data_IF_498273497206
#
_entry.id   IF_498273497206
#
_cell.length_a   1.000
_cell.length_b   1.000
_cell.length_c   1.000
_cell.angle_alpha   90.00
_cell.angle_beta   90.00
_cell.angle_gamma   90.00
#
_symmetry.space_group_name_H-M   'P 1'
#
loop_
_entity.id
_entity.type
_entity.pdbx_description
1 polymer ?
#
# COMPACT_ATOMS: atom_id res chain seq x y z
N UNK A 1 12.48 -10.10 34.91
CA UNK A 1 12.17 -11.20 33.55
C UNK A 1 11.52 -10.70 32.24
N UNK A 2 11.77 -9.40 32.36
CA UNK A 2 11.08 -8.50 30.64
C UNK A 2 12.66 -8.03 30.19
N UNK A 3 13.44 -7.35 30.96
CA UNK A 3 14.38 -6.50 30.19
C UNK A 3 15.54 -7.35 29.50
N UNK A 4 15.71 -8.56 30.21
CA UNK A 4 16.91 -9.79 29.40
C UNK A 4 16.38 -10.47 27.99
N UNK A 5 15.16 -10.59 28.08
CA UNK A 5 14.42 -10.72 27.16
C UNK A 5 13.86 -9.93 25.81
N UNK A 6 14.22 -8.68 26.22
CA UNK A 6 14.10 -7.76 24.97
C UNK A 6 15.35 -7.26 24.30
N UNK A 7 16.87 -7.66 24.60
CA UNK A 7 17.74 -7.11 24.00
C UNK A 7 18.32 -8.90 23.36
N UNK A 8 18.23 -9.66 23.79
CA UNK A 8 18.53 -10.87 22.86
C UNK A 8 17.84 -11.41 21.95
N UNK A 9 16.39 -10.90 21.79
CA UNK A 9 15.27 -11.15 20.81
C UNK A 9 15.17 -10.21 19.81
N UNK A 10 14.86 -9.15 20.14
CA UNK A 10 15.06 -7.88 19.33
C UNK A 10 16.41 -7.26 18.87
N UNK A 11 17.60 -8.20 18.89
CA UNK A 11 18.87 -7.41 18.22
C UNK A 11 19.04 -8.62 17.35
N UNK A 12 18.25 -10.01 17.24
CA UNK A 12 18.55 -10.73 17.07
C UNK A 12 18.38 -10.61 14.66
N UNK A 13 19.46 -10.42 14.65
CA UNK A 13 19.63 -10.56 12.79
C UNK A 13 18.69 -10.56 12.14
N UNK A 14 17.76 -11.59 12.38
CA UNK A 14 16.91 -12.00 11.98
C UNK A 14 15.81 -10.98 12.20
N UNK A 15 15.47 -10.67 12.89
CA UNK A 15 14.36 -9.85 13.52
C UNK A 15 14.87 -8.11 12.88
N UNK A 16 15.77 -8.00 12.61
CA UNK A 16 16.26 -6.45 12.00
C UNK A 16 16.19 -6.66 10.59
N UNK A 17 16.05 -7.82 9.91
CA UNK A 17 15.94 -8.46 8.66
C UNK A 17 14.63 -8.53 8.19
N UNK A 18 13.72 -8.14 9.22
CA UNK A 18 12.23 -8.09 8.59
C UNK A 18 11.40 -6.87 9.13
N UNK A 19 12.50 -6.42 10.26
CA UNK A 19 12.01 -4.60 10.31
C UNK A 19 12.20 -3.60 9.66
N UNK A 20 13.49 -3.72 9.35
CA UNK A 20 13.94 -2.41 8.20
C UNK A 20 13.33 -2.52 6.81
N UNK A 21 13.30 -3.32 6.22
CA UNK A 21 12.19 -3.41 4.83
C UNK A 21 10.74 -3.24 5.27
N UNK A 22 10.21 -3.47 6.11
CA UNK A 22 8.42 -3.02 6.96
C UNK A 22 8.88 -1.14 6.84
N UNK A 23 9.82 -0.55 7.31
CA UNK A 23 9.90 0.81 7.49
C UNK A 23 9.82 1.15 5.96
N UNK A 24 11.00 0.90 4.75
CA UNK A 24 10.83 1.20 3.85
C UNK A 24 9.68 1.14 2.78
N UNK A 25 8.75 -0.18 3.23
CA UNK A 25 7.62 -0.02 2.64
C UNK A 25 6.49 0.68 2.92
N UNK A 26 6.72 1.18 4.64
CA UNK A 26 5.54 1.77 4.88
C UNK A 26 5.50 3.07 4.33
N UNK A 27 6.72 3.42 4.44
CA UNK A 27 7.00 5.22 4.51
C UNK A 27 6.66 5.46 2.69
N UNK A 28 7.67 4.26 2.31
CA UNK A 28 7.20 4.19 0.19
C UNK A 28 5.75 4.65 0.03
N UNK A 29 4.59 3.86 0.56
CA UNK A 29 3.82 3.61 0.48
C UNK A 29 2.83 5.02 0.61
N UNK A 30 3.66 5.62 1.70
CA UNK A 30 2.89 7.19 2.58
C UNK A 30 2.99 7.96 1.57
N UNK A 31 4.43 8.03 1.34
CA UNK A 31 5.20 8.93 0.29
C UNK A 31 4.21 9.21 -1.48
N UNK A 32 4.03 7.77 -1.52
CA UNK A 32 3.33 7.40 -3.39
C UNK A 32 2.28 7.90 -2.76
N UNK A 33 1.49 7.63 -2.07
CA UNK A 33 0.32 7.62 -1.85
C UNK A 33 -0.40 9.18 -1.67
N UNK A 34 -0.22 9.98 -0.70
CA UNK A 34 0.08 11.07 -0.46
C UNK A 34 0.63 12.08 -1.48
N UNK A 35 1.16 11.74 -2.20
CA UNK A 35 2.05 12.54 -3.86
C UNK A 35 0.69 12.80 -4.24
N UNK A 36 0.32 10.96 -4.84
CA UNK A 36 -0.92 10.58 -5.66
C UNK A 36 -2.52 11.64 -5.58
N UNK A 37 -2.72 11.35 -4.33
CA UNK A 37 -4.08 12.08 -3.98
C UNK A 37 -3.75 13.82 -4.15
N UNK A 38 -2.75 14.55 -3.42
CA UNK A 38 -2.70 15.50 -3.89
C UNK A 38 -2.60 16.26 -5.02
N UNK A 39 -1.76 15.32 -6.21
CA UNK A 39 -1.72 15.69 -7.23
C UNK A 39 -3.03 15.63 -8.36
N UNK A 40 -4.10 14.33 -7.85
CA UNK A 40 -5.19 14.74 -8.53
C UNK A 40 -6.07 15.80 -7.98
N UNK A 41 -5.90 16.13 -7.14
CA UNK A 41 -6.65 17.74 -6.51
C UNK A 41 -6.12 18.82 -6.76
N UNK A 42 -4.87 19.15 -6.55
CA UNK A 42 -4.19 20.24 -6.99
C UNK A 42 -4.05 20.85 -8.42
N UNK A 43 -3.71 19.27 -9.72
CA UNK A 43 -3.52 19.76 -10.61
C UNK A 43 -3.88 19.06 -11.57
N UNK A 44 -4.74 17.69 -11.13
CA UNK A 44 -5.20 16.71 -11.95
C UNK A 44 -4.83 16.16 -13.25
N UNK A 45 -3.31 16.69 -13.60
CA UNK A 45 -2.82 16.22 -15.00
C UNK A 45 -1.97 14.58 -15.03
N UNK A 46 -1.64 14.57 -13.98
CA UNK A 46 -0.54 13.37 -13.67
C UNK A 46 -1.37 11.97 -14.11
N UNK A 47 -1.37 11.61 -15.03
CA UNK A 47 -1.86 9.92 -14.98
C UNK A 47 -1.45 8.67 -14.47
N UNK A 48 -0.25 9.08 -13.89
CA UNK A 48 0.35 8.03 -13.02
C UNK A 48 -0.43 8.35 -11.69
N UNK A 49 -0.59 9.37 -10.81
CA UNK A 49 -1.26 10.07 -9.43
C UNK A 49 -2.92 9.19 -10.06
N UNK A 50 -3.31 9.32 -11.05
CA UNK A 50 -4.88 9.19 -11.08
C UNK A 50 -4.93 8.05 -11.11
N UNK A 51 -4.15 6.81 -11.88
CA UNK A 51 -3.34 5.59 -11.82
C UNK A 51 -3.73 5.26 -10.36
N UNK A 52 -2.63 5.50 -9.29
CA UNK A 52 -2.18 4.91 -8.26
C UNK A 52 -3.71 5.65 -7.27
N UNK A 53 -4.53 6.50 -7.07
CA UNK A 53 -5.20 6.67 -6.77
C UNK A 53 -7.01 5.77 -6.86
N UNK A 54 -6.49 5.10 -8.05
CA UNK A 54 -7.81 4.31 -8.38
C UNK A 54 -7.78 3.34 -8.04
N UNK A 55 -6.33 2.84 -7.35
CA UNK A 55 -5.57 1.52 -6.51
C UNK A 55 -5.86 1.91 -5.07
N UNK A 56 -6.83 2.65 -4.46
CA UNK A 56 -7.39 3.07 -2.90
C UNK A 56 -8.90 2.72 -3.08
N UNK A 57 -8.91 1.49 -2.37
CA UNK A 57 -10.32 1.37 -1.95
C UNK A 57 -11.63 2.11 -1.66
N UNK A 58 -12.57 2.53 -2.55
CA UNK A 58 -13.43 3.53 -2.61
C UNK A 58 -13.95 4.10 -0.91
N UNK A 59 -13.98 2.96 0.02
CA UNK A 59 -14.48 3.25 1.51
C UNK A 59 -13.14 3.51 2.22
N UNK A 60 -12.31 4.14 1.83
CA UNK A 60 -11.19 4.95 2.24
C UNK A 60 -11.64 6.52 1.63
N UNK A 61 -11.93 6.78 0.77
CA UNK A 61 -11.99 8.18 -0.44
C UNK A 61 -13.36 8.72 0.26
N UNK A 62 -13.53 9.49 -0.27
CA UNK A 62 -14.87 10.89 0.37
C UNK A 62 -16.26 9.91 0.02
N UNK A 63 -17.21 9.72 0.78
CA UNK A 63 -18.42 8.97 0.71
C UNK A 63 -19.20 9.55 -0.51
N UNK A 64 -18.88 10.48 -0.86
CA UNK A 64 -20.06 11.21 -2.04
C UNK A 64 -19.34 11.09 -3.23
N UNK A 65 -18.49 10.56 -3.63
CA UNK A 65 -17.58 10.32 -5.14
C UNK A 65 -16.41 8.93 -5.04
N UNK A 66 -16.02 8.61 -4.53
CA UNK A 66 -14.56 7.78 -4.20
C UNK A 66 -13.20 8.45 -5.02
N UNK A 67 -13.63 9.81 -4.57
CA UNK A 67 -12.18 11.05 -4.70
C UNK A 67 -11.68 11.19 -3.43
N UNK A 68 -10.25 11.36 -3.53
CA UNK A 68 -9.17 12.53 -2.57
C UNK A 68 -10.62 13.50 -1.99
N UNK A 69 -10.38 13.46 -0.81
CA UNK A 69 -11.00 15.41 -0.10
C UNK A 69 -10.07 15.82 -0.44
N UNK A 70 -10.94 17.39 -0.70
CA UNK A 70 -10.41 19.14 -0.70
C UNK A 70 -9.39 19.05 0.27
N UNK A 71 -10.21 18.91 1.64
CA UNK A 71 -8.99 19.27 2.41
C UNK A 71 -7.76 18.42 2.74
N UNK A 72 -6.89 19.18 2.51
CA UNK A 72 -5.07 18.40 3.25
C UNK A 72 -5.19 17.50 4.42
N UNK A 73 -5.49 17.84 5.03
CA UNK A 73 -6.11 17.07 6.84
C UNK A 73 -6.58 15.56 6.59
N UNK A 74 -7.83 16.07 6.12
CA UNK A 74 -8.27 14.95 5.53
C UNK A 74 -8.25 13.43 4.96
N UNK A 75 -7.61 14.26 3.71
CA UNK A 75 -6.95 13.64 2.39
C UNK A 75 -5.57 13.03 3.18
N UNK A 76 -4.76 13.20 3.92
CA UNK A 76 -4.09 12.52 4.55
C UNK A 76 -4.33 11.32 5.35
N UNK A 77 -5.22 11.78 6.36
CA UNK A 77 -6.23 10.92 6.74
C UNK A 77 -6.78 9.93 6.50
N UNK A 78 -7.20 9.97 5.04
CA UNK A 78 -7.69 9.04 4.27
C UNK A 78 -6.71 7.87 4.10
N UNK A 79 -5.42 8.53 3.23
CA UNK A 79 -4.42 7.58 3.04
C UNK A 79 -3.58 6.53 4.15
N UNK A 80 -3.62 7.43 5.19
CA UNK A 80 -3.23 6.90 6.40
C UNK A 80 -4.29 5.46 6.73
N UNK A 81 -5.28 5.77 6.58
CA UNK A 81 -6.32 4.60 7.01
C UNK A 81 -6.13 3.72 6.16
N UNK A 82 -6.19 3.82 4.63
CA UNK A 82 -5.74 2.94 3.42
C UNK A 82 -4.76 2.35 4.04
N UNK A 83 -3.32 2.95 4.45
CA UNK A 83 -2.00 1.92 4.51
C UNK A 83 -1.55 1.48 5.66
N UNK A 84 -2.47 1.73 6.93
CA UNK A 84 -2.55 1.29 8.16
C UNK A 84 -3.82 -0.09 8.14
N UNK A 85 -4.89 -0.39 7.29
CA UNK A 85 -5.88 -0.96 7.26
C UNK A 85 -5.09 -2.38 6.26
N UNK A 86 -4.00 -2.07 6.34
CA UNK A 86 -3.22 -3.63 5.20
C UNK A 86 -2.72 -4.70 6.36
N UNK A 87 -2.52 -5.68 5.56
CA UNK A 87 -1.68 -6.90 6.21
C UNK A 87 -0.21 -6.69 5.59
N UNK A 88 0.62 -7.18 6.30
CA UNK A 88 2.40 -7.32 6.06
C UNK A 88 2.01 -7.49 4.79
N UNK A 89 1.77 -8.82 4.57
CA UNK A 89 1.84 -9.39 2.53
C UNK A 89 1.24 -8.51 2.12
N UNK A 90 0.55 -8.09 1.98
CA UNK A 90 -0.40 -7.33 1.00
C UNK A 90 0.43 -5.73 0.72
N UNK A 91 0.57 -5.29 2.10
CA UNK A 91 1.61 -3.78 1.97
C UNK A 91 2.70 -3.83 1.24
N UNK A 92 3.54 -5.21 0.87
CA UNK A 92 4.97 -5.59 0.54
C UNK A 92 4.70 -5.84 -0.85
N UNK A 93 3.31 -6.68 -1.27
CA UNK A 93 3.08 -6.82 -2.65
C UNK A 93 2.29 -5.71 -3.43
N UNK A 94 1.92 -5.08 -2.54
CA UNK A 94 1.55 -3.47 -3.52
C UNK A 94 2.56 -2.57 -3.61
N UNK A 95 3.29 -2.52 -2.74
CA UNK A 95 4.93 -1.57 -2.88
C UNK A 95 5.66 -2.07 -3.84
N UNK A 96 5.83 -3.87 -3.76
CA UNK A 96 6.77 -4.34 -5.17
C UNK A 96 6.03 -4.32 -6.60
N UNK A 97 4.64 -4.57 -6.53
CA UNK A 97 3.59 -3.58 -7.85
C UNK A 97 4.20 -1.95 -8.35
N UNK A 98 4.01 -0.93 -7.25
CA UNK A 98 4.23 0.34 -7.53
C UNK A 98 5.26 0.91 -7.90
N UNK A 99 6.42 -0.13 -7.17
CA UNK A 99 7.56 0.30 -7.35
C UNK A 99 8.06 -0.68 -8.87
N UNK A 100 7.70 -1.13 -9.17
CA UNK A 100 7.97 -2.06 -10.43
C UNK A 100 9.25 -2.79 -10.23
N UNK A 101 9.11 -3.62 -9.16
CA UNK A 101 10.00 -4.80 -8.49
C UNK A 101 9.30 -5.77 -9.00
N UNK A 102 8.26 -5.98 -8.74
CA UNK A 102 7.21 -7.10 -9.05
C UNK A 102 6.24 -6.61 -10.29
N UNK A 103 6.29 -7.21 -11.40
CA UNK A 103 4.88 -7.39 -12.50
C UNK A 103 3.90 -8.35 -12.39
N UNK A 104 2.55 -7.83 -12.54
CA UNK A 104 1.57 -9.01 -12.31
C UNK A 104 1.81 -9.80 -13.25
N UNK A 105 2.49 -11.59 -13.25
CA UNK A 105 2.48 -12.13 -13.90
C UNK A 105 1.21 -12.41 -14.77
N UNK A 106 1.31 -12.54 -16.13
CA UNK A 106 0.33 -12.84 -16.67
C UNK A 106 -0.31 -14.12 -16.64
N UNK A 107 0.19 -15.68 -15.42
CA UNK A 107 0.37 -16.79 -15.32
C UNK A 107 -0.47 -17.48 -13.89
N UNK A 108 -2.25 -16.58 -14.74
CA UNK A 108 -3.07 -17.31 -13.30
C UNK A 108 -4.76 -17.09 -14.09
N UNK A 109 -4.47 -16.45 -15.14
CA UNK A 109 -5.91 -16.35 -16.15
C UNK A 109 -6.17 -18.03 -16.75
N UNK A 110 -5.03 -18.75 -17.09
CA UNK A 110 -5.27 -20.10 -17.80
C UNK A 110 -5.59 -21.26 -16.42
N UNK A 111 -5.42 -21.31 -15.43
CA UNK A 111 -5.51 -22.26 -14.91
C UNK A 111 -7.47 -22.58 -14.32
N UNK A 112 -8.18 -21.64 -13.91
CA UNK A 112 -9.52 -21.39 -13.87
C UNK A 112 -10.33 -21.51 -14.99
N UNK A 113 -9.64 -22.43 -15.78
CA UNK A 113 -10.44 -22.49 -17.38
C UNK A 113 -10.36 -24.11 -17.69
N UNK A 114 -10.52 -25.29 -16.36
CA UNK A 114 -10.07 -26.71 -16.69
C UNK A 114 -11.53 -27.21 -15.24
N UNK A 115 -11.35 -26.72 -14.33
CA UNK A 115 -12.33 -27.00 -13.78
C UNK A 115 -13.62 -26.36 -13.87
N UNK A 116 -14.57 -26.11 -14.60
CA UNK A 116 -15.86 -25.73 -14.95
C UNK A 116 -16.50 -26.45 -15.62
N UNK A 117 -16.35 -27.74 -16.54
CA UNK A 117 -17.35 -28.79 -17.25
C UNK A 117 -17.46 -30.14 -16.48
N UNK A 118 -18.60 -30.32 -15.67
CA UNK A 118 -19.33 -31.81 -16.00
C UNK A 118 -19.96 -32.00 -17.31
#
# INVERSE_FOLDING_TARGET
MREISIEEIYFSKEALEVEVPGFEVLAGLLRKFIKAVNNVVEDGKDEKSKKLVRLIPPQFLSKEKGRPDEDKYIRILQVTDFVSGMTDSYAVALYKQITGISLPTQIDSHEKRVELHP
#
